data_IF_504774503978
#
_entry.id   IF_504774503978
#
_cell.length_a   1.000
_cell.length_b   1.000
_cell.length_c   1.000
_cell.angle_alpha   90.00
_cell.angle_beta   90.00
_cell.angle_gamma   90.00
#
_symmetry.space_group_name_H-M   'P 1'
#
loop_
_entity.id
_entity.type
_entity.pdbx_description
1 polymer ?
#
# COMPACT_ATOMS: atom_id res chain seq x y z
N UNK A 1 13.35 -31.69 9.80
CA UNK A 1 14.02 -30.94 8.28
C UNK A 1 12.72 -30.60 7.73
N UNK A 2 11.87 -31.12 7.30
CA UNK A 2 10.49 -30.76 6.75
C UNK A 2 9.45 -29.82 7.77
N UNK A 3 9.61 -29.76 8.44
CA UNK A 3 8.60 -28.46 9.21
C UNK A 3 9.34 -27.04 8.87
N UNK A 4 10.27 -26.67 9.24
CA UNK A 4 10.91 -25.28 8.90
C UNK A 4 10.58 -24.90 8.15
N UNK A 5 10.72 -25.42 6.83
CA UNK A 5 10.06 -24.80 5.54
C UNK A 5 9.18 -24.58 5.46
N UNK A 6 7.63 -25.61 6.05
CA UNK A 6 6.54 -25.13 6.12
C UNK A 6 6.11 -24.25 6.89
N UNK A 7 6.48 -23.93 7.89
CA UNK A 7 6.90 -22.86 9.33
C UNK A 7 7.06 -21.41 8.46
N UNK A 8 8.03 -21.44 7.62
CA UNK A 8 8.27 -20.18 7.25
C UNK A 8 7.22 -20.12 5.78
N UNK A 9 6.65 -20.93 5.34
CA UNK A 9 5.84 -20.94 4.39
C UNK A 9 4.14 -20.08 4.97
N UNK A 10 3.75 -20.60 6.19
CA UNK A 10 3.01 -20.34 6.84
C UNK A 10 3.18 -19.17 7.24
N UNK A 11 3.97 -18.67 7.73
CA UNK A 11 4.28 -17.27 7.93
C UNK A 11 4.21 -16.53 7.02
N UNK A 12 5.11 -16.62 6.11
CA UNK A 12 4.47 -15.72 4.70
C UNK A 12 3.79 -15.83 4.22
N UNK A 13 2.36 -16.78 3.82
CA UNK A 13 1.01 -16.48 3.63
C UNK A 13 0.17 -15.52 4.76
N UNK A 14 0.75 -15.52 6.28
CA UNK A 14 -0.17 -14.73 7.37
C UNK A 14 0.21 -13.22 7.06
N UNK A 15 1.85 -13.20 6.70
CA UNK A 15 1.90 -12.16 6.73
C UNK A 15 1.29 -11.21 5.41
N UNK A 16 1.41 -12.08 4.11
CA UNK A 16 1.10 -11.36 3.08
C UNK A 16 -0.67 -11.38 3.07
N UNK A 17 -1.69 -11.84 4.27
CA UNK A 17 -2.75 -11.61 4.66
C UNK A 17 -3.20 -10.40 5.01
N UNK A 18 -1.99 -10.66 6.20
CA UNK A 18 -2.74 -9.11 7.25
C UNK A 18 -2.12 -7.78 6.48
N UNK A 19 -0.77 -7.87 5.44
CA UNK A 19 -0.69 -6.69 4.21
C UNK A 19 -2.07 -6.38 3.90
N UNK A 20 -2.76 -7.51 3.03
CA UNK A 20 -3.88 -7.75 2.33
C UNK A 20 -4.99 -6.49 3.13
N UNK A 21 -5.26 -7.03 4.28
CA UNK A 21 -6.06 -5.79 5.14
C UNK A 21 -5.66 -4.91 5.79
N UNK A 22 -4.74 -4.83 5.96
CA UNK A 22 -4.04 -2.95 6.01
C UNK A 22 -4.40 -2.23 5.03
N UNK A 23 -4.06 -2.86 3.28
CA UNK A 23 -4.22 -2.39 2.25
C UNK A 23 -5.97 -2.16 2.21
N UNK A 24 -6.95 -2.96 2.52
CA UNK A 24 -8.30 -2.59 2.45
C UNK A 24 -8.57 -1.96 3.51
N UNK A 25 -8.44 -2.16 4.81
CA UNK A 25 -8.30 -1.02 5.75
C UNK A 25 -7.92 0.66 5.36
N UNK A 26 -6.65 0.49 4.74
CA UNK A 26 -6.48 2.01 4.52
C UNK A 26 -7.13 2.64 3.26
N UNK A 27 -7.34 1.90 2.68
CA UNK A 27 -9.02 1.97 1.25
C UNK A 27 -9.92 2.36 1.73
N UNK A 28 -10.42 1.41 2.61
CA UNK A 28 -11.62 2.24 3.12
C UNK A 28 -11.61 3.76 3.80
N UNK A 29 -10.68 4.20 4.77
CA UNK A 29 -10.59 4.94 5.10
C UNK A 29 -10.08 6.25 4.48
N UNK A 30 -9.46 5.87 3.05
CA UNK A 30 -9.07 7.14 1.99
C UNK A 30 -10.19 7.31 1.33
N UNK A 31 -11.10 6.31 1.10
CA UNK A 31 -12.15 6.76 -0.04
C UNK A 31 -13.33 7.39 1.06
N UNK A 32 -13.06 7.40 2.36
CA UNK A 32 -13.94 7.97 3.61
C UNK A 32 -13.99 9.09 2.89
N UNK A 33 -12.47 9.54 3.25
CA UNK A 33 -12.14 10.79 3.55
C UNK A 33 -12.09 11.79 2.13
N UNK A 34 -12.23 10.97 1.08
CA UNK A 34 -11.65 11.54 -0.16
C UNK A 34 -13.44 11.89 -1.05
N UNK A 35 -14.13 10.93 -0.42
CA UNK A 35 -15.81 10.98 -1.11
C UNK A 35 -16.17 12.22 -0.39
N UNK A 36 -17.07 13.07 -1.60
CA UNK A 36 -17.52 14.27 -1.85
C UNK A 36 -16.58 15.54 -1.71
N UNK A 37 -15.13 15.23 -2.13
CA UNK A 37 -14.25 16.15 -2.10
C UNK A 37 -13.99 17.30 -3.16
N UNK A 38 -15.17 16.22 -4.44
CA UNK A 38 -15.07 16.94 -5.78
C UNK A 38 -13.55 17.10 -6.52
N UNK A 39 -13.14 16.20 -6.17
CA UNK A 39 -11.66 15.77 -6.69
C UNK A 39 -11.58 15.25 -8.49
N UNK A 40 -11.24 15.69 -9.10
CA UNK A 40 -10.57 15.64 -10.13
C UNK A 40 -9.58 14.44 -10.24
N UNK A 41 -9.67 13.41 -11.39
CA UNK A 41 -8.92 12.99 -11.86
C UNK A 41 -7.44 13.88 -11.66
N UNK A 42 -7.33 14.64 -12.19
CA UNK A 42 -6.00 14.80 -12.35
C UNK A 42 -5.18 15.13 -10.43
N UNK A 43 -6.52 15.97 -9.57
CA UNK A 43 -6.00 16.01 -8.23
C UNK A 43 -5.77 14.88 -7.21
N UNK A 44 -6.03 13.63 -7.54
CA UNK A 44 -6.09 12.03 -7.48
C UNK A 44 -4.77 11.56 -8.43
N UNK A 45 -4.78 11.72 -9.47
CA UNK A 45 -2.81 11.64 -9.23
C UNK A 45 -2.15 12.31 -8.71
N UNK A 46 -1.98 13.64 -8.63
CA UNK A 46 -0.99 14.45 -8.06
C UNK A 46 -0.95 14.34 -6.25
N UNK A 47 -2.02 14.21 -5.72
CA UNK A 47 -2.03 13.45 -4.58
C UNK A 47 -1.80 11.88 -4.77
N UNK A 48 -1.58 11.10 -4.85
CA UNK A 48 -1.12 9.86 -5.21
C UNK A 48 0.21 10.26 -6.16
N UNK A 49 1.06 10.96 -6.31
CA UNK A 49 2.30 10.84 -6.69
C UNK A 49 2.90 11.65 -5.43
N UNK A 50 2.58 12.39 -5.09
CA UNK A 50 3.74 13.26 -3.30
C UNK A 50 2.94 12.13 -2.56
N UNK A 51 2.00 11.51 -1.82
CA UNK A 51 2.16 10.46 -1.00
C UNK A 51 3.13 9.19 -1.28
N UNK A 52 3.52 9.03 -2.42
CA UNK A 52 4.41 8.13 -2.86
C UNK A 52 5.72 8.73 -2.67
N UNK A 53 6.25 9.76 -2.98
CA UNK A 53 7.64 10.67 -3.00
C UNK A 53 7.54 10.94 -1.81
N UNK A 54 6.79 10.91 -0.84
CA UNK A 54 7.02 11.09 0.71
C UNK A 54 7.53 9.78 1.36
N UNK A 55 6.48 8.98 0.75
CA UNK A 55 7.01 7.61 1.62
C UNK A 55 8.14 6.76 1.14
N UNK A 56 8.93 7.10 -0.19
CA UNK A 56 9.50 6.95 -0.79
C UNK A 56 11.48 7.64 -0.37
N UNK A 57 10.93 8.83 0.16
CA UNK A 57 11.79 9.83 1.33
C UNK A 57 11.78 9.31 2.72
N UNK A 58 10.83 8.41 3.00
CA UNK A 58 10.61 8.10 4.54
C UNK A 58 11.75 6.57 4.35
N UNK A 59 11.60 5.99 3.56
CA UNK A 59 12.59 4.95 3.34
C UNK A 59 14.07 4.96 3.96
N UNK A 60 14.18 6.05 3.39
CA UNK A 60 15.97 6.23 4.04
C UNK A 60 16.45 6.29 5.42
N UNK A 61 15.08 6.84 6.48
CA UNK A 61 15.16 6.55 7.79
C UNK A 61 15.04 5.50 8.44
N UNK A 62 14.26 4.13 7.41
CA UNK A 62 14.46 3.68 8.18
C UNK A 62 15.40 1.83 7.66
N UNK A 63 16.33 2.89 7.28
CA UNK A 63 17.60 1.38 6.31
C UNK A 63 18.22 0.47 7.32
N UNK A 64 18.05 0.41 8.50
CA UNK A 64 18.28 -0.83 9.46
C UNK A 64 18.47 -2.02 9.01
N UNK A 65 17.15 -2.54 8.48
CA UNK A 65 16.52 -4.09 8.37
C UNK A 65 16.26 -4.22 6.87
N UNK A 66 16.59 -3.61 5.47
CA UNK A 66 15.97 -4.18 3.93
C UNK A 66 16.81 -3.57 2.94
N UNK A 67 17.16 -3.76 2.28
CA UNK A 67 17.52 -3.21 0.91
C UNK A 67 16.30 -2.26 0.46
N UNK A 68 17.38 -1.28 0.22
CA UNK A 68 16.56 0.52 -0.09
C UNK A 68 15.75 0.17 -1.09
N UNK A 69 16.29 -0.95 -2.61
CA UNK A 69 15.46 -1.02 -3.65
C UNK A 69 14.31 -2.05 -3.50
N UNK A 70 14.30 -3.38 -2.54
CA UNK A 70 13.30 -4.04 -2.07
C UNK A 70 12.29 -3.16 -1.30
N UNK A 71 12.39 -2.40 -0.25
CA UNK A 71 11.71 -1.41 0.98
C UNK A 71 10.97 -0.27 -1.01
N UNK A 72 11.40 -0.15 -1.42
CA UNK A 72 10.68 1.12 -2.77
C UNK A 72 10.09 0.60 -3.76
N UNK A 73 9.89 -1.20 -3.66
CA UNK A 73 9.35 -1.59 -4.69
C UNK A 73 8.30 -2.49 -3.49
N UNK A 74 8.31 -2.59 -2.65
CA UNK A 74 6.76 -3.35 -1.82
C UNK A 74 6.15 -2.03 -0.92
N UNK A 75 6.79 -0.75 -1.02
CA UNK A 75 6.09 0.71 -0.79
C UNK A 75 5.11 1.39 -1.94
N UNK A 76 5.84 1.25 -3.31
CA UNK A 76 5.49 1.61 -4.62
C UNK A 76 4.00 0.10 -4.94
N UNK A 77 4.34 -0.65 -4.53
CA UNK A 77 2.88 -1.96 -4.58
C UNK A 77 1.87 -2.25 -3.66
N UNK A 78 2.39 -1.41 -2.91
CA UNK A 78 0.92 -1.38 -1.56
C UNK A 78 0.07 0.00 -2.24
N UNK A 79 1.11 1.04 -2.37
CA UNK A 79 0.12 2.62 -3.01
C UNK A 79 -0.50 1.96 -3.72
N UNK A 80 -0.44 1.39 -5.08
CA UNK A 80 -1.18 1.11 -6.54
C UNK A 80 -1.56 0.25 -5.91
N UNK A 81 -1.78 -0.79 -5.03
CA UNK A 81 -3.03 -1.50 -4.61
C UNK A 81 -4.33 -0.50 -3.15
N UNK A 82 -3.78 0.45 -2.89
CA UNK A 82 -4.91 1.12 -1.98
C UNK A 82 -5.29 2.37 -3.05
N UNK A 83 -4.78 2.58 -4.15
CA UNK A 83 -4.84 3.43 -4.85
C UNK A 83 -6.21 3.32 -6.08
N UNK A 84 -6.08 2.20 -6.54
CA UNK A 84 -6.67 1.07 -7.02
C UNK A 84 -8.10 0.65 -6.87
N UNK A 85 -7.82 0.47 -5.61
CA UNK A 85 -9.17 0.20 -4.60
C UNK A 85 -10.30 1.48 -4.26
N UNK A 86 -9.56 2.69 -4.11
CA UNK A 86 -10.07 3.89 -3.68
C UNK A 86 -10.29 4.29 -5.00
N UNK A 87 -9.76 4.66 -6.08
CA UNK A 87 -10.64 4.83 -7.78
C UNK A 87 -11.69 4.25 -7.55
N UNK A 88 -11.55 2.64 -7.59
CA UNK A 88 -12.82 2.14 -8.49
C UNK A 88 -13.78 2.43 -7.34
N UNK A 89 -13.77 2.53 -5.71
CA UNK A 89 -14.86 2.74 -4.53
C UNK A 89 -15.24 4.06 -4.57
N UNK A 90 -14.47 5.50 -5.75
CA UNK A 90 -15.25 6.49 -5.93
C UNK A 90 -16.15 6.51 -6.98
N UNK A 91 -15.27 5.35 -8.25
CA UNK A 91 -15.98 5.21 -9.43
C UNK A 91 -17.39 4.62 -9.73
N UNK A 92 -17.82 3.63 -8.75
CA UNK A 92 -18.57 3.42 -8.50
C UNK A 92 -19.67 4.56 -7.82
N UNK A 93 -20.66 4.60 -8.91
CA UNK A 93 -21.63 5.51 -8.53
C UNK A 93 -22.81 5.51 -9.60
#
# INVERSE_FOLDING_TARGET
MASRIADLVRRARRLATERDRLVDSLAEEWTRVLRGQGLSPADLDELWAALTEDALRGAHVTQGRWPAQVWRLEAKEVIARVRAKVEAALGER
#
